data_IF_155181672444
#
_entry.id   IF_155181672444
#
_cell.length_a   1.000
_cell.length_b   1.000
_cell.length_c   1.000
_cell.angle_alpha   90.00
_cell.angle_beta   90.00
_cell.angle_gamma   90.00
#
_symmetry.space_group_name_H-M   'P 1'
#
loop_
_entity.id
_entity.type
_entity.pdbx_description
1 polymer ?
#
# COMPACT_ATOMS: atom_id res chain seq x y z
N UNK A 1 26.69 13.73 -4.53
CA UNK A 1 25.92 13.82 -3.09
C UNK A 1 25.12 11.88 -4.09
N UNK A 2 25.15 10.92 -3.57
CA UNK A 2 24.86 9.82 -4.19
C UNK A 2 23.61 9.58 -3.79
N UNK A 3 22.53 9.03 -4.58
CA UNK A 3 20.84 8.98 -4.60
C UNK A 3 20.28 8.11 -3.88
N UNK A 4 21.29 7.03 -2.74
CA UNK A 4 20.57 6.20 -2.18
C UNK A 4 21.30 5.54 -0.62
N UNK A 5 21.76 6.01 0.17
CA UNK A 5 21.50 5.84 1.28
C UNK A 5 20.66 5.83 2.46
N UNK A 6 19.62 5.09 1.79
CA UNK A 6 18.34 4.34 3.47
C UNK A 6 19.36 4.45 4.45
N UNK A 7 18.51 5.37 5.44
CA UNK A 7 19.36 4.86 6.60
C UNK A 7 19.06 3.40 7.13
N UNK A 8 20.37 3.14 8.13
CA UNK A 8 20.28 1.56 8.05
C UNK A 8 18.77 1.03 9.12
N UNK A 9 18.04 1.92 9.45
CA UNK A 9 16.63 1.93 10.35
C UNK A 9 15.78 1.46 9.20
N UNK A 10 15.52 1.31 8.24
CA UNK A 10 14.92 1.36 6.92
C UNK A 10 14.37 -0.17 6.80
N UNK A 11 13.61 -0.65 7.20
CA UNK A 11 12.76 -2.25 7.37
C UNK A 11 12.13 -2.16 5.27
N UNK A 12 12.59 -2.62 4.61
CA UNK A 12 12.13 -2.39 2.80
C UNK A 12 11.06 -4.17 3.87
N UNK A 13 9.89 -4.09 3.36
CA UNK A 13 9.27 -4.96 3.63
C UNK A 13 9.38 -6.07 2.35
N UNK A 14 9.54 -7.42 2.88
CA UNK A 14 9.51 -8.76 1.78
C UNK A 14 8.81 -8.90 0.73
N UNK A 15 7.59 -8.19 1.09
CA UNK A 15 5.91 -8.11 0.31
C UNK A 15 5.70 -6.88 -0.44
N UNK A 16 6.09 -5.82 -1.00
CA UNK A 16 5.89 -4.46 -1.33
C UNK A 16 4.72 -4.86 -2.22
N UNK A 17 4.41 -5.78 -2.23
CA UNK A 17 2.89 -5.80 -3.20
C UNK A 17 1.71 -7.13 -2.48
N UNK A 18 0.89 -6.69 -2.61
CA UNK A 18 -0.35 -7.44 -1.90
C UNK A 18 -1.46 -7.44 -2.60
N UNK A 19 -1.91 -9.43 -3.63
CA UNK A 19 -2.93 -8.91 -4.23
C UNK A 19 -4.46 -9.36 -2.88
N UNK A 20 -5.45 -8.89 -3.33
CA UNK A 20 -7.07 -8.94 -2.85
C UNK A 20 -7.72 -9.37 -3.75
N UNK A 21 -8.34 -10.40 -4.40
CA UNK A 21 -9.63 -10.44 -5.74
C UNK A 21 -9.08 -9.45 -6.61
N UNK A 22 -9.89 -8.97 -6.91
CA UNK A 22 -9.80 -7.21 -7.70
C UNK A 22 -9.03 -6.22 -7.14
N UNK A 23 -8.07 -6.20 -5.89
CA UNK A 23 -7.20 -5.31 -5.80
C UNK A 23 -5.97 -5.33 -5.51
N UNK A 24 -5.22 -4.57 -5.75
CA UNK A 24 -4.03 -4.40 -5.52
C UNK A 24 -3.29 -3.52 -4.75
N UNK A 25 -2.64 -4.04 -3.36
CA UNK A 25 -2.32 -2.89 -2.63
C UNK A 25 -0.70 -3.41 -2.61
N UNK A 26 0.01 -1.47 -2.93
CA UNK A 26 1.30 -1.67 -3.13
C UNK A 26 2.12 -0.86 -1.91
N UNK A 27 3.21 -1.01 -1.17
CA UNK A 27 4.05 -0.65 0.00
C UNK A 27 4.74 0.62 -0.90
N UNK A 28 4.99 1.88 -0.32
CA UNK A 28 5.61 2.90 -0.40
C UNK A 28 6.29 3.44 0.87
N UNK A 29 7.66 3.65 0.91
CA UNK A 29 8.16 3.73 2.05
C UNK A 29 8.29 5.50 1.47
N UNK A 30 7.87 6.02 2.70
CA UNK A 30 7.84 7.99 2.49
C UNK A 30 9.25 8.19 2.82
N UNK A 31 9.76 8.94 1.96
CA UNK A 31 11.17 9.52 2.21
C UNK A 31 10.96 10.50 3.55
N UNK A 32 12.25 10.03 4.82
CA UNK A 32 12.03 11.25 5.44
C UNK A 32 11.80 10.71 6.96
N UNK A 33 10.20 10.16 7.11
CA UNK A 33 9.30 9.54 7.97
C UNK A 33 10.12 8.28 7.74
N UNK A 34 10.28 7.16 6.82
CA UNK A 34 10.88 6.17 6.81
C UNK A 34 9.25 5.40 7.31
N UNK A 35 8.06 5.61 7.24
CA UNK A 35 6.90 5.23 7.15
C UNK A 35 6.22 3.99 5.75
N UNK A 36 5.84 2.93 6.36
CA UNK A 36 4.80 2.21 5.47
C UNK A 36 3.99 2.87 5.15
N UNK A 37 3.42 2.80 3.60
CA UNK A 37 2.43 3.62 3.40
C UNK A 37 1.52 2.26 2.12
N UNK A 38 0.56 1.70 2.54
CA UNK A 38 0.18 1.10 1.46
C UNK A 38 -1.00 1.70 0.72
N UNK A 39 -0.90 1.84 -0.43
CA UNK A 39 -1.54 2.33 -1.34
C UNK A 39 -2.56 1.03 -1.85
N UNK A 40 -3.59 1.09 -2.18
CA UNK A 40 -4.46 0.79 -2.77
C UNK A 40 -5.29 0.56 -4.36
N UNK A 41 -5.39 0.16 -4.89
CA UNK A 41 -6.44 0.24 -6.15
C UNK A 41 -7.16 -1.09 -6.61
N UNK A 42 -8.36 -0.41 -7.42
CA UNK A 42 -8.88 -1.86 -7.81
C UNK A 42 -7.78 -1.95 -8.70
N UNK A 43 -8.42 -3.19 -9.60
CA UNK A 43 -8.07 -3.90 -11.00
C UNK A 43 -8.43 -3.35 -12.50
N UNK A 44 -9.20 -1.93 -12.25
CA UNK A 44 -10.00 -1.08 -13.35
C UNK A 44 -8.84 0.26 -13.16
N UNK A 45 -8.18 0.07 -12.56
CA UNK A 45 -7.35 1.53 -12.15
C UNK A 45 -7.82 2.20 -10.90
N UNK A 46 -8.94 2.28 -10.75
CA UNK A 46 -9.52 2.75 -9.79
C UNK A 46 -8.41 3.02 -8.14
N UNK A 47 -7.97 4.08 -8.07
CA UNK A 47 -7.38 4.25 -6.70
C UNK A 47 -8.23 4.31 -5.65
N UNK A 48 -8.42 3.18 -4.38
CA UNK A 48 -9.28 3.30 -3.64
C UNK A 48 -9.09 3.84 -2.50
N UNK A 49 -7.54 4.06 -1.84
CA UNK A 49 -7.02 4.56 -0.61
C UNK A 49 -5.93 4.27 -0.33
N UNK A 50 -5.50 4.85 0.87
CA UNK A 50 -4.22 4.22 1.74
C UNK A 50 -4.26 3.94 3.48
N UNK A 51 -3.83 2.78 3.88
CA UNK A 51 -3.45 2.89 5.04
C UNK A 51 -1.97 2.16 5.37
N UNK A 52 -1.24 2.42 6.71
CA UNK A 52 -0.10 1.92 7.27
C UNK A 52 0.23 1.18 7.88
N UNK A 53 -0.66 -0.17 7.90
CA UNK A 53 -0.71 -1.45 8.60
C UNK A 53 -0.84 -2.51 7.11
N UNK A 54 -0.23 -3.12 6.67
CA UNK A 54 -1.06 -4.45 5.60
C UNK A 54 -2.49 -4.76 6.09
N UNK A 55 -2.37 -5.15 7.25
CA UNK A 55 -3.45 -5.72 7.98
C UNK A 55 -4.88 -4.62 7.29
N UNK A 56 -4.66 -3.60 7.48
CA UNK A 56 -5.23 -2.64 7.33
C UNK A 56 -6.35 -2.73 5.90
N UNK A 57 -5.58 -3.44 4.62
CA UNK A 57 -5.76 -3.75 3.62
C UNK A 57 -7.62 -3.55 2.79
N UNK A 58 -7.81 -4.81 3.88
CA UNK A 58 -9.15 -5.45 3.75
C UNK A 58 -10.32 -4.19 3.90
N UNK A 59 -10.23 -3.64 4.83
CA UNK A 59 -10.83 -2.25 5.75
C UNK A 59 -11.08 -1.09 4.57
N UNK A 60 -9.70 -1.43 4.05
CA UNK A 60 -9.44 0.00 3.24
C UNK A 60 -10.39 -0.42 1.31
N UNK A 61 -9.85 -1.71 1.55
CA UNK A 61 -11.06 -2.17 0.24
C UNK A 61 -12.92 -2.25 0.23
N UNK A 62 -13.23 -2.70 2.00
CA UNK A 62 -14.52 -2.14 1.87
C UNK A 62 -15.03 -1.08 2.32
N UNK A 63 -14.31 0.05 1.87
CA UNK A 63 -14.61 1.54 1.91
C UNK A 63 -15.02 2.11 0.25
N UNK A 64 -14.42 0.73 -0.79
CA UNK A 64 -14.34 1.03 -1.98
C UNK A 64 -16.21 1.46 -2.14
N UNK A 65 -16.27 2.78 -2.66
CA UNK A 65 -18.03 2.87 -3.54
C UNK A 65 -17.78 2.04 -4.44
N UNK A 66 -17.28 1.68 -4.85
CA UNK A 66 -17.60 1.06 -6.36
C UNK A 66 -17.63 -0.65 -6.68
N UNK A 67 -17.21 -1.00 -5.14
CA UNK A 67 -16.96 -2.90 -4.82
C UNK A 67 -17.82 -3.15 -5.18
N UNK A 68 -18.44 -4.11 -5.64
CA UNK A 68 -19.56 -4.93 -6.13
C UNK A 68 -20.11 -5.69 -4.32
N UNK A 69 -21.21 -4.94 -4.45
CA UNK A 69 -21.98 -5.29 -3.08
C UNK A 69 -22.45 -6.77 -3.54
N UNK A 70 -22.38 -7.65 -2.17
CA UNK A 70 -21.99 -8.73 -2.50
C UNK A 70 -23.23 -9.35 -2.38
#
# INVERSE_FOLDING_TARGET
MNPADLPESVTIPDRPVIRRRAYLAVCVIEPGAFSEHWHVWHANGAYVGYCTDPALIDLTIAQDPGAPSR
#
